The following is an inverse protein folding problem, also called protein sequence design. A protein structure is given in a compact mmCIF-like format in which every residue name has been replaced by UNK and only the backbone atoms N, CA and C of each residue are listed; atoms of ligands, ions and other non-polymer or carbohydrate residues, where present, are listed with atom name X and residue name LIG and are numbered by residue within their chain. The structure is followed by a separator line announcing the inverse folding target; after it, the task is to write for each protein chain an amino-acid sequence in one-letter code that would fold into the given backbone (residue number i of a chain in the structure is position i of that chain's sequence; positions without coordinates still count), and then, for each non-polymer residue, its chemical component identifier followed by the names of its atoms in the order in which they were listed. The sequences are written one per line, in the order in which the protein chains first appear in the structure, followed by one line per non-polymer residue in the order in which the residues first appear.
data_IF_179537455920
#
_entry.id   IF_179537455920
#
_cell.length_a   1.000
_cell.length_b   1.000
_cell.length_c   1.000
_cell.angle_alpha   90.00
_cell.angle_beta   90.00
_cell.angle_gamma   90.00
#
_symmetry.space_group_name_H-M   'P 1'
#
loop_
_entity.id
_entity.type
_entity.pdbx_description
1 polymer ?
#
# COMPACT_ATOMS: atom_id res chain seq x y z
N UNK A 1 2.79 1.41 -10.70
CA UNK A 1 2.27 1.85 -9.29
C UNK A 1 3.76 2.47 -8.76
N UNK A 2 3.41 3.89 -8.67
CA UNK A 2 4.54 4.78 -7.66
C UNK A 2 4.61 4.61 -6.19
N UNK A 3 5.31 4.69 -5.77
CA UNK A 3 5.78 4.98 -4.47
C UNK A 3 4.79 6.20 -3.63
N UNK A 4 4.64 7.09 -4.88
CA UNK A 4 3.60 8.18 -3.74
C UNK A 4 2.29 7.97 -4.49
N UNK A 5 2.10 6.71 -4.98
CA UNK A 5 0.60 6.16 -5.10
C UNK A 5 0.06 5.27 -3.99
N UNK A 6 1.66 4.81 -3.71
CA UNK A 6 1.14 4.25 -2.67
C UNK A 6 0.61 4.76 -0.99
N UNK A 7 2.04 5.56 -0.97
CA UNK A 7 1.27 6.98 0.17
C UNK A 7 -0.14 7.39 -0.08
N UNK A 8 -0.54 7.94 -1.14
CA UNK A 8 -1.55 8.38 -0.97
C UNK A 8 -2.94 6.87 -0.76
N UNK A 9 -2.76 5.75 -1.35
CA UNK A 9 -3.77 4.45 -0.82
C UNK A 9 -3.13 4.27 0.54
N UNK A 10 -2.31 4.55 1.40
CA UNK A 10 -2.02 4.24 2.90
C UNK A 10 -3.25 5.56 3.75
N UNK A 11 -3.58 6.67 3.11
CA UNK A 11 -3.77 7.76 3.54
C UNK A 11 -5.21 7.88 3.71
N UNK A 12 -5.80 7.22 2.37
CA UNK A 12 -6.93 6.70 2.37
C UNK A 12 -7.35 5.58 3.22
N UNK A 13 -6.78 4.83 3.31
CA UNK A 13 -6.90 3.40 3.97
C UNK A 13 -6.62 3.97 5.85
N UNK A 14 -5.88 4.84 6.01
CA UNK A 14 -6.45 5.54 7.57
C UNK A 14 -7.55 6.09 7.55
N UNK A 15 -7.93 6.98 6.69
CA UNK A 15 -9.01 7.89 6.51
C UNK A 15 -10.43 6.81 6.83
N UNK A 16 -10.31 5.69 5.90
CA UNK A 16 -11.36 4.90 5.85
C UNK A 16 -11.42 4.19 7.25
N UNK A 17 -10.39 3.52 8.10
CA UNK A 17 -9.84 2.68 8.92
C UNK A 17 -10.95 3.85 10.10
N UNK A 18 -10.54 4.99 10.08
CA UNK A 18 -11.12 5.89 11.25
C UNK A 18 -12.61 6.12 10.92
N UNK A 19 -13.06 6.34 9.95
CA UNK A 19 -14.82 6.26 9.73
C UNK A 19 -15.06 5.04 10.00
N UNK A 20 -14.68 3.76 9.77
CA UNK A 20 -15.12 2.84 10.15
C UNK A 20 -15.22 2.05 11.86
N UNK A 21 -13.64 3.04 12.42
CA UNK A 21 -14.03 2.91 13.65
C UNK A 21 -15.17 3.99 14.61
N UNK A 22 -15.34 5.29 13.97
CA UNK A 22 -16.27 5.96 14.29
C UNK A 22 -18.01 5.46 13.88
N UNK A 23 -18.12 5.52 13.14
CA UNK A 23 -19.27 4.34 12.95
C UNK A 23 -19.53 2.93 13.64
N UNK A 24 -18.91 2.39 14.15
CA UNK A 24 -18.89 1.18 15.25
C UNK A 24 -19.47 1.68 16.44
N UNK A 25 -19.06 2.68 17.35
CA UNK A 25 -19.12 3.91 18.45
C UNK A 25 -20.67 3.89 17.89
N UNK A 26 -21.15 3.98 17.07
CA UNK A 26 -22.67 4.59 16.26
C UNK A 26 -23.91 3.89 16.17
N UNK A 27 -23.33 2.38 16.21
CA UNK A 27 -24.25 1.64 15.85
C UNK A 27 -24.38 1.11 14.39
N UNK A 28 -23.85 1.82 13.28
CA UNK A 28 -23.80 2.05 12.04
C UNK A 28 -23.13 0.56 11.45
N UNK A 29 -23.04 -0.57 11.65
CA UNK A 29 -22.78 -1.38 11.15
C UNK A 29 -22.39 -2.00 9.96
N UNK A 30 -23.02 -1.82 9.12
CA UNK A 30 -23.08 -1.87 7.68
C UNK A 30 -22.36 -0.72 7.10
N UNK A 31 -22.29 0.21 7.65
CA UNK A 31 -21.47 1.62 6.90
C UNK A 31 -19.82 1.41 7.55
N UNK A 32 -19.47 1.05 8.26
CA UNK A 32 -18.69 0.50 9.18
C UNK A 32 -17.82 -0.70 8.33
N UNK A 33 -18.50 -1.86 7.93
CA UNK A 33 -18.35 -2.85 7.59
C UNK A 33 -17.61 -2.33 5.60
N UNK A 34 -18.50 -1.32 4.98
CA UNK A 34 -17.93 -0.73 4.32
C UNK A 34 -16.70 -0.54 4.05
N UNK A 35 -16.43 0.83 5.21
CA UNK A 35 -15.48 1.55 5.21
C UNK A 35 -13.72 0.50 5.56
N UNK A 36 -14.65 -0.73 6.34
CA UNK A 36 -13.12 -2.07 6.47
C UNK A 36 -12.80 -2.60 5.39
N UNK A 37 -13.93 -2.96 4.27
CA UNK A 37 -13.57 -3.69 3.26
C UNK A 37 -12.74 -2.31 2.15
N UNK A 38 -12.54 -1.07 2.14
CA UNK A 38 -12.68 -0.12 1.60
C UNK A 38 -11.10 0.28 2.05
N UNK A 39 -10.44 0.27 3.25
CA UNK A 39 -9.48 0.55 3.66
C UNK A 39 -8.64 -0.84 3.54
N UNK A 40 -9.44 -1.96 3.58
CA UNK A 40 -8.52 -3.34 3.04
C UNK A 40 -7.71 -3.09 1.48
N UNK A 41 -8.68 -2.48 0.80
CA UNK A 41 -8.30 -2.62 -0.34
C UNK A 41 -7.27 -1.50 -0.90
N UNK A 42 -7.16 -0.30 -0.32
CA UNK A 42 -6.13 0.65 -0.56
C UNK A 42 -4.46 -0.27 0.22
N UNK A 43 -4.92 -0.78 1.56
CA UNK A 43 -3.76 -1.04 1.97
C UNK A 43 -3.13 -2.52 0.93
N UNK A 44 -3.80 -3.41 0.43
CA UNK A 44 -3.13 -3.89 -0.58
C UNK A 44 -3.03 -3.66 -2.04
N UNK A 45 -3.44 -2.53 -2.26
CA UNK A 45 -2.54 -1.58 -3.56
C UNK A 45 -1.64 -0.79 -3.02
N UNK A 46 -1.10 -0.09 -2.35
CA UNK A 46 -0.47 0.56 -1.28
C UNK A 46 0.74 -1.07 -1.24
N UNK A 47 0.54 -2.42 -0.64
CA UNK A 47 1.46 -2.73 -0.42
C UNK A 47 1.96 -3.83 -1.74
N UNK A 48 1.67 -3.94 -2.95
CA UNK A 48 1.87 -4.41 -4.28
C UNK A 48 2.74 -3.13 -4.45
N UNK A 49 2.49 -1.76 -4.56
CA UNK A 49 3.26 -1.28 -4.84
C UNK A 49 4.12 -0.86 -4.80
N UNK A 50 4.46 -1.15 -3.40
CA UNK A 50 5.54 -1.16 -2.25
C UNK A 50 6.36 -2.55 -3.10
N UNK A 51 5.52 -3.79 -2.84
CA UNK A 51 6.67 -5.01 -3.20
C UNK A 51 7.17 -4.56 -4.49
N UNK A 52 6.27 -4.04 -5.68
CA UNK A 52 6.84 -4.10 -6.89
C UNK A 52 8.08 -2.77 -7.00
N UNK A 53 8.46 -2.14 -5.71
CA UNK A 53 9.53 -1.01 -5.93
C UNK A 53 10.34 -2.17 -5.42
N UNK A 54 10.86 -2.63 -4.34
CA UNK A 54 11.10 -3.54 -3.94
C UNK A 54 11.83 -4.62 -4.80
N UNK A 55 11.18 -5.51 -5.80
CA UNK A 55 11.53 -5.69 -6.82
C UNK A 55 12.22 -5.64 -7.32
N UNK A 56 12.12 -3.97 -7.84
CA UNK A 56 12.44 -3.46 -8.92
C UNK A 56 14.02 -2.83 -8.37
N UNK A 57 14.55 -2.79 -7.17
CA UNK A 57 15.93 -2.38 -6.59
C UNK A 57 16.70 -3.47 -6.72
N UNK A 58 15.88 -4.66 -6.27
CA UNK A 58 16.64 -6.31 -6.06
C UNK A 58 17.46 -6.16 -7.91
N UNK A 59 16.53 -6.21 -8.40
CA UNK A 59 16.69 -6.50 -9.92
C UNK A 59 18.10 -5.60 -10.70
N UNK A 60 18.09 -4.06 -10.12
CA UNK A 60 18.87 -3.26 -10.26
C UNK A 60 20.42 -3.19 -9.60
N UNK A 61 20.34 -4.09 -8.21
CA UNK A 61 21.19 -5.02 -7.38
C UNK A 61 21.99 -5.83 -8.28
N UNK A 62 21.51 -6.95 -8.54
CA UNK A 62 21.83 -7.68 -9.07
C UNK A 62 22.70 -7.23 -10.83
N UNK A 63 21.81 -6.37 -11.30
CA UNK A 63 22.72 -5.83 -12.71
C UNK A 63 23.79 -5.04 -12.48
N UNK A 64 24.08 -4.31 -11.67
CA UNK A 64 25.13 -3.53 -10.90
C UNK A 64 26.05 -4.44 -10.84
N UNK A 65 25.90 -5.34 -9.85
CA UNK A 65 26.77 -6.30 -9.13
C UNK A 65 27.29 -7.46 -10.62
N UNK A 66 26.58 -7.30 -11.61
CA UNK A 66 26.95 -8.53 -12.75
C UNK A 66 27.68 -7.64 -14.36
N UNK A 67 28.47 -6.15 -13.67
CA UNK A 67 29.30 -5.83 -14.41
C UNK A 67 30.80 -6.23 -13.69
N UNK A 68 31.49 -6.93 -14.29
CA UNK A 68 33.14 -7.54 -14.13
C UNK A 68 33.42 -6.14 -14.83
N UNK A 69 34.75 -5.82 -14.31
CA UNK A 69 36.25 -5.56 -14.34
C UNK A 69 36.39 -5.54 -15.92
N UNK A 70 36.40 -4.54 -16.88
CA UNK A 70 37.20 -4.27 -18.04
C UNK A 70 38.02 -3.92 -17.82
N UNK A 71 39.44 -4.69 -17.35
CA UNK A 71 40.84 -4.77 -17.47
C UNK A 71 41.46 -5.05 -18.52
#
# INVERSE_FOLDING_TARGET
MSLDEAARQLEAAIHDARVSFDCIALDELERAHTSVITARASVDAAENAIRVALESREDAQERGEAAPDRR
#
